data_IF_302745255751
#
_entry.id   IF_302745255751
#
_cell.length_a   1.000
_cell.length_b   1.000
_cell.length_c   1.000
_cell.angle_alpha   90.00
_cell.angle_beta   90.00
_cell.angle_gamma   90.00
#
_symmetry.space_group_name_H-M   'P 1'
#
loop_
_entity.id
_entity.type
_entity.pdbx_description
1 polymer ?
#
# COMPACT_ATOMS: atom_id res chain seq x y z
N UNK A 1 28.50 -35.97 31.65
CA UNK A 1 28.10 -35.91 30.07
C UNK A 1 27.45 -37.00 29.45
N UNK A 2 26.22 -36.88 29.53
CA UNK A 2 25.15 -38.03 28.73
C UNK A 2 24.56 -37.63 27.89
N UNK A 3 25.32 -38.28 26.58
CA UNK A 3 24.08 -37.84 25.16
C UNK A 3 22.85 -38.80 25.25
N UNK A 4 21.51 -38.45 25.43
CA UNK A 4 20.73 -39.00 24.86
C UNK A 4 20.17 -38.73 23.35
N UNK A 5 20.48 -39.31 22.78
CA UNK A 5 19.85 -39.71 21.13
C UNK A 5 18.62 -39.77 21.10
N UNK A 6 17.87 -39.50 20.92
CA UNK A 6 16.30 -40.34 20.70
C UNK A 6 16.16 -39.72 18.91
N UNK A 7 16.15 -40.58 18.24
CA UNK A 7 16.10 -40.77 16.51
C UNK A 7 14.41 -41.32 16.71
N UNK A 8 13.50 -40.14 16.00
CA UNK A 8 12.04 -40.41 16.01
C UNK A 8 12.08 -40.78 14.31
N UNK A 9 11.75 -41.22 14.04
CA UNK A 9 11.18 -42.06 12.56
C UNK A 9 10.17 -41.79 12.28
N UNK A 10 9.68 -40.49 11.52
CA UNK A 10 8.56 -40.07 11.15
C UNK A 10 8.20 -41.26 9.41
N UNK A 11 7.59 -41.93 9.44
CA UNK A 11 7.09 -42.77 8.35
C UNK A 11 6.12 -41.70 7.63
N UNK A 12 6.24 -42.21 5.97
CA UNK A 12 5.69 -41.20 4.87
C UNK A 12 4.78 -41.83 4.93
N UNK A 13 3.53 -41.50 4.84
CA UNK A 13 1.98 -41.63 3.91
C UNK A 13 1.92 -40.95 2.47
N UNK A 14 2.34 -42.35 1.28
CA UNK A 14 1.57 -42.05 0.23
C UNK A 14 0.17 -42.13 -0.10
N UNK A 15 -0.17 -40.83 -0.70
CA UNK A 15 -2.15 -40.92 -0.95
C UNK A 15 -1.50 -41.19 -2.37
N UNK A 16 -2.08 -41.84 -3.08
CA UNK A 16 -2.27 -42.06 -4.55
C UNK A 16 -3.75 -41.47 -4.57
N UNK A 17 -3.43 -40.22 -5.40
CA UNK A 17 -4.74 -39.90 -6.20
C UNK A 17 -4.75 -40.40 -7.49
N UNK A 18 -5.68 -41.15 -7.73
CA UNK A 18 -6.14 -41.70 -9.88
C UNK A 18 -7.39 -40.63 -9.86
N UNK A 19 -6.88 -40.44 -11.09
CA UNK A 19 -7.67 -40.12 -12.25
C UNK A 19 -9.16 -39.69 -12.10
N UNK A 20 -9.58 -38.84 -13.05
CA UNK A 20 -9.81 -39.07 -14.42
C UNK A 20 -9.70 -37.59 -15.40
N UNK A 21 -9.95 -37.71 -16.24
CA UNK A 21 -10.05 -36.52 -16.93
C UNK A 21 -11.41 -36.97 -17.90
N UNK A 22 -12.38 -35.95 -18.04
CA UNK A 22 -13.22 -35.87 -19.02
C UNK A 22 -13.68 -34.22 -19.09
N UNK A 23 -13.50 -33.94 -20.37
CA UNK A 23 -13.95 -33.13 -21.81
C UNK A 23 -15.15 -33.10 -21.57
N UNK A 24 -15.68 -31.51 -21.00
CA UNK A 24 -17.35 -31.24 -22.15
C UNK A 24 -17.14 -29.59 -22.20
N UNK A 25 -16.66 -29.41 -23.47
CA UNK A 25 -17.37 -28.34 -24.01
C UNK A 25 -18.60 -28.23 -24.69
N UNK A 26 -19.24 -27.31 -23.69
CA UNK A 26 -20.30 -26.10 -24.13
C UNK A 26 -20.52 -24.76 -23.57
N UNK A 27 -21.35 -24.13 -24.28
CA UNK A 27 -21.62 -22.76 -23.93
C UNK A 27 -20.14 -22.07 -25.09
N UNK A 28 -20.84 -21.19 -25.62
CA UNK A 28 -22.10 -20.59 -25.59
C UNK A 28 -22.24 -18.98 -27.01
N UNK A 29 -22.85 -19.12 -27.67
CA UNK A 29 -22.66 -18.03 -29.07
C UNK A 29 -22.29 -16.82 -28.60
N UNK A 30 -21.21 -15.92 -29.29
CA UNK A 30 -20.85 -14.63 -29.03
C UNK A 30 -21.71 -13.85 -30.22
N UNK A 31 -22.37 -13.20 -30.30
CA UNK A 31 -23.05 -12.20 -30.84
C UNK A 31 -21.92 -10.98 -30.93
N UNK A 32 -21.56 -10.90 -32.27
CA UNK A 32 -20.25 -9.26 -32.11
C UNK A 32 -21.38 -8.26 -32.65
N UNK A 33 -21.31 -7.58 -31.85
CA UNK A 33 -21.92 -6.68 -31.89
C UNK A 33 -20.58 -5.30 -32.00
N UNK A 34 -20.67 -5.15 -33.41
CA UNK A 34 -19.07 -4.24 -33.83
C UNK A 34 -19.82 -2.64 -33.53
N UNK A 35 -19.12 -1.86 -32.60
CA UNK A 35 -19.00 -0.55 -32.34
C UNK A 35 -18.54 0.16 -32.97
N UNK A 36 -19.24 0.79 -33.52
CA UNK A 36 -18.16 1.45 -34.75
C UNK A 36 -18.28 3.23 -34.32
N UNK A 37 -16.52 3.44 -33.87
CA UNK A 37 -15.81 4.54 -33.30
C UNK A 37 -15.38 6.10 -34.32
N UNK A 38 -15.51 5.57 -35.52
CA UNK A 38 -15.42 6.76 -36.44
C UNK A 38 -16.73 7.71 -36.99
N UNK A 39 -17.92 7.75 -36.28
CA UNK A 39 -19.13 8.32 -36.53
C UNK A 39 -19.04 9.29 -35.14
N UNK A 40 -18.39 9.43 -34.28
CA UNK A 40 -18.48 10.60 -33.28
C UNK A 40 -17.42 11.60 -33.38
N UNK A 41 -16.15 11.25 -33.96
CA UNK A 41 -14.88 12.19 -34.11
C UNK A 41 -15.42 13.55 -35.20
N UNK A 42 -16.48 13.02 -36.27
CA UNK A 42 -16.23 14.19 -36.79
C UNK A 42 -17.73 15.03 -36.45
N UNK A 43 -18.34 14.63 -35.45
CA UNK A 43 -19.46 15.67 -34.76
C UNK A 43 -18.73 16.54 -34.22
N UNK A 44 -17.67 16.33 -33.46
CA UNK A 44 -16.95 16.98 -32.35
C UNK A 44 -16.01 18.11 -33.35
N UNK A 45 -15.95 18.10 -34.39
CA UNK A 45 -15.45 19.40 -35.15
C UNK A 45 -16.20 20.59 -35.36
N UNK A 46 -17.44 20.59 -35.52
CA UNK A 46 -18.77 21.35 -35.87
C UNK A 46 -18.80 22.28 -34.69
N UNK A 47 -18.53 22.05 -33.94
CA UNK A 47 -18.64 23.00 -32.43
C UNK A 47 -17.54 24.28 -32.22
N UNK A 48 -16.73 24.14 -32.60
CA UNK A 48 -15.75 24.97 -32.63
C UNK A 48 -15.62 26.52 -33.58
N UNK A 49 -16.25 26.75 -34.34
CA UNK A 49 -16.52 27.96 -35.38
C UNK A 49 -17.17 28.26 -34.76
N UNK A 50 -17.67 29.25 -33.68
CA UNK A 50 -17.93 30.42 -33.65
C UNK A 50 -17.03 31.32 -32.57
N UNK A 51 -16.27 32.22 -33.46
CA UNK A 51 -15.46 33.45 -32.61
C UNK A 51 -16.55 34.56 -31.39
N UNK A 52 -16.29 34.52 -30.25
CA UNK A 52 -17.05 36.05 -30.01
C UNK A 52 -15.72 35.95 -28.80
N UNK A 53 -15.20 37.36 -29.46
CA UNK A 53 -13.72 37.61 -28.63
C UNK A 53 -14.38 38.50 -27.41
N UNK A 54 -13.36 37.03 -25.82
CA UNK A 54 -13.33 37.29 -24.49
C UNK A 54 -12.11 37.70 -24.63
N UNK A 55 -11.95 39.01 -24.17
CA UNK A 55 -10.80 39.54 -23.29
C UNK A 55 -10.58 38.91 -21.95
N UNK A 56 -9.51 38.18 -21.59
CA UNK A 56 -9.11 37.32 -19.92
C UNK A 56 -8.65 38.73 -19.14
N UNK A 57 -9.63 39.57 -18.50
CA UNK A 57 -9.44 40.07 -17.31
C UNK A 57 -8.56 39.33 -16.34
N UNK A 58 -7.18 39.89 -16.00
CA UNK A 58 -6.77 38.99 -15.22
C UNK A 58 -7.28 38.82 -13.97
N UNK A 59 -7.70 37.91 -13.86
CA UNK A 59 -8.29 37.58 -11.75
C UNK A 59 -6.91 36.68 -11.94
N UNK A 60 -6.51 37.04 -10.58
CA UNK A 60 -5.23 36.26 -9.83
C UNK A 60 -6.13 35.55 -9.46
N UNK A 61 -5.82 34.29 -10.10
CA UNK A 61 -6.25 33.00 -9.32
C UNK A 61 -5.26 32.61 -8.58
N UNK A 62 -5.69 32.75 -7.24
CA UNK A 62 -5.52 32.29 -5.70
C UNK A 62 -4.77 31.17 -5.66
N UNK A 63 -3.37 31.43 -5.37
CA UNK A 63 -2.47 30.32 -4.81
C UNK A 63 -2.66 28.88 -4.91
N UNK A 64 -2.02 28.38 -6.26
CA UNK A 64 -2.18 26.62 -6.13
C UNK A 64 -1.68 26.03 -5.09
N UNK A 65 -2.41 25.99 -4.18
CA UNK A 65 -1.89 25.05 -2.47
C UNK A 65 -1.05 23.90 -3.25
N UNK A 66 0.31 24.96 -3.14
CA UNK A 66 1.60 23.42 -3.02
C UNK A 66 1.32 23.01 -1.87
N UNK A 67 1.05 21.42 -2.06
CA UNK A 67 1.24 20.67 -1.25
C UNK A 67 2.21 20.40 -0.43
N UNK A 68 2.91 20.60 0.46
CA UNK A 68 4.09 20.78 0.97
C UNK A 68 4.53 19.65 1.65
N UNK A 69 4.90 18.87 0.53
CA UNK A 69 5.49 17.65 1.25
C UNK A 69 6.13 17.71 2.66
N UNK A 70 5.43 16.97 3.27
CA UNK A 70 5.87 17.24 4.91
C UNK A 70 6.95 15.92 5.11
N UNK A 71 8.22 16.28 5.28
CA UNK A 71 8.83 14.96 5.74
C UNK A 71 9.30 15.29 7.08
N UNK A 72 9.71 14.13 7.76
CA UNK A 72 10.25 13.65 8.99
C UNK A 72 10.99 12.78 9.31
N UNK A 73 11.92 12.97 10.57
CA UNK A 73 12.92 11.62 10.79
C UNK A 73 12.17 10.61 11.75
N UNK A 74 11.99 9.34 11.05
CA UNK A 74 11.95 7.97 12.09
C UNK A 74 12.07 8.85 13.46
N UNK A 75 10.62 8.77 14.11
CA UNK A 75 9.93 8.72 16.06
C UNK A 75 9.60 9.66 15.84
N UNK A 76 9.59 10.89 15.08
CA UNK A 76 9.17 11.74 15.13
C UNK A 76 6.84 11.39 14.44
N UNK A 77 6.59 12.51 15.32
CA UNK A 77 5.02 12.21 15.33
C UNK A 77 4.74 13.78 13.91
N UNK A 78 3.62 13.39 13.32
CA UNK A 78 3.28 14.33 12.21
C UNK A 78 1.25 14.23 12.52
N UNK A 79 0.70 15.44 12.93
CA UNK A 79 -0.28 15.51 12.29
C UNK A 79 -1.13 15.98 11.12
N UNK A 80 -2.13 15.41 10.89
CA UNK A 80 -2.67 15.13 9.80
C UNK A 80 -4.39 15.31 9.60
N UNK A 81 -5.19 16.24 8.85
CA UNK A 81 -6.36 16.31 8.48
C UNK A 81 -6.74 16.10 7.09
N UNK A 82 -7.49 15.12 7.25
CA UNK A 82 -7.86 14.43 5.68
C UNK A 82 -8.77 15.46 4.92
N UNK A 83 -9.19 15.69 3.63
CA UNK A 83 -10.19 16.29 3.06
C UNK A 83 -11.67 16.15 3.77
N UNK A 84 -11.93 14.53 4.14
CA UNK A 84 -13.23 14.39 5.07
C UNK A 84 -13.51 15.15 6.16
N UNK A 85 -11.87 15.84 6.89
CA UNK A 85 -12.18 16.46 7.97
C UNK A 85 -11.52 15.90 9.39
N UNK A 86 -11.21 14.38 9.08
CA UNK A 86 -10.78 13.67 10.11
C UNK A 86 -9.09 14.00 10.07
N UNK A 87 -9.23 14.45 11.72
CA UNK A 87 -7.79 14.83 12.53
C UNK A 87 -7.32 13.54 13.29
N UNK A 88 -5.69 12.96 13.12
CA UNK A 88 -4.82 12.07 13.64
C UNK A 88 -3.24 12.41 13.62
N UNK A 89 -2.72 11.78 14.34
CA UNK A 89 -1.01 11.97 14.46
C UNK A 89 -0.52 10.77 14.21
N UNK A 90 0.43 10.67 12.98
CA UNK A 90 1.16 10.04 12.10
C UNK A 90 2.37 9.80 12.85
N UNK A 91 2.86 8.61 13.69
CA UNK A 91 4.33 8.52 14.10
C UNK A 91 4.73 7.00 13.60
N UNK A 92 5.98 7.31 12.37
CA UNK A 92 6.46 5.98 12.64
C UNK A 92 7.69 5.44 13.53
N UNK A 93 7.34 4.35 14.32
CA UNK A 93 7.94 4.85 15.80
C UNK A 93 9.82 3.98 15.53
N UNK A 94 9.62 2.96 14.66
CA UNK A 94 10.63 2.23 14.43
C UNK A 94 10.52 1.40 13.01
N UNK A 95 11.63 0.60 12.15
CA UNK A 95 11.63 0.42 11.02
C UNK A 95 13.04 -0.78 11.29
N UNK A 96 13.10 -2.40 11.71
CA UNK A 96 13.66 -3.55 11.64
C UNK A 96 13.42 -4.58 10.79
N UNK A 97 14.57 -4.78 10.35
CA UNK A 97 15.25 -5.95 9.49
C UNK A 97 14.36 -7.63 10.54
N UNK A 98 13.37 -7.99 9.60
CA UNK A 98 12.75 -9.26 9.67
C UNK A 98 13.18 -10.02 9.00
N UNK A 99 14.33 -10.79 9.24
CA UNK A 99 14.52 -11.84 8.30
C UNK A 99 13.36 -13.16 7.63
N UNK A 100 12.32 -13.23 8.46
CA UNK A 100 11.11 -13.97 8.16
C UNK A 100 11.20 -15.58 9.30
N UNK A 101 10.11 -15.96 9.10
CA UNK A 101 9.95 -17.68 9.83
C UNK A 101 11.18 -18.47 9.19
N UNK A 102 11.75 -18.56 7.79
CA UNK A 102 12.10 -19.35 7.35
C UNK A 102 11.35 -20.59 6.41
N UNK A 103 10.38 -20.47 6.63
CA UNK A 103 9.19 -21.59 6.20
C UNK A 103 7.88 -20.52 5.58
N UNK A 104 7.14 -19.89 6.50
CA UNK A 104 5.90 -19.16 5.67
C UNK A 104 6.25 -18.33 5.02
N UNK A 105 6.74 -17.16 6.09
CA UNK A 105 7.11 -15.61 5.55
C UNK A 105 9.26 -15.93 5.18
N UNK A 106 8.85 -16.01 4.23
CA UNK A 106 10.46 -15.84 3.01
C UNK A 106 10.10 -14.50 2.22
N UNK A 107 10.63 -13.54 2.92
CA UNK A 107 11.42 -12.69 2.22
C UNK A 107 12.13 -12.88 1.20
N UNK A 108 11.89 -11.51 -0.29
CA UNK A 108 12.62 -12.10 -1.30
C UNK A 108 13.88 -11.92 -1.61
N UNK A 109 14.37 -10.76 -0.69
CA UNK A 109 15.61 -10.08 -0.83
C UNK A 109 16.18 -10.17 0.68
N UNK A 110 15.27 -11.78 1.62
CA UNK A 110 16.12 -11.60 2.35
C UNK A 110 15.91 -11.03 3.65
N UNK A 111 15.09 -9.63 4.10
CA UNK A 111 14.61 -9.23 5.30
C UNK A 111 12.91 -8.54 4.40
N UNK A 112 12.15 -8.59 5.38
CA UNK A 112 11.14 -7.62 5.29
C UNK A 112 11.63 -6.51 6.02
N UNK A 113 11.16 -5.39 5.38
CA UNK A 113 11.01 -3.99 6.31
C UNK A 113 9.28 -3.93 7.53
N UNK A 114 9.98 -4.38 8.53
CA UNK A 114 8.96 -4.38 9.61
C UNK A 114 9.00 -2.68 10.50
N UNK A 115 7.73 -1.82 9.81
CA UNK A 115 7.53 -0.86 10.14
C UNK A 115 6.55 -0.88 11.38
N UNK A 116 6.79 -0.50 12.62
CA UNK A 116 5.87 -0.20 14.01
C UNK A 116 5.67 1.28 13.80
N UNK A 117 4.64 1.43 14.00
CA UNK A 117 3.49 2.93 13.88
C UNK A 117 2.99 2.98 15.02
N UNK A 118 2.22 4.12 15.53
CA UNK A 118 1.47 4.62 16.23
C UNK A 118 0.83 5.45 15.21
N UNK A 119 -0.98 5.40 15.16
CA UNK A 119 -1.91 6.29 14.93
C UNK A 119 -2.87 6.80 16.05
N UNK A 120 -3.05 8.49 16.51
CA UNK A 120 -3.72 8.97 17.41
C UNK A 120 -4.53 9.30 16.84
N UNK A 121 -5.80 8.90 17.11
CA UNK A 121 -6.95 10.08 16.72
C UNK A 121 -7.38 11.39 17.43
N UNK A 122 -7.53 12.11 16.87
CA UNK A 122 -7.47 13.71 17.19
C UNK A 122 -9.21 14.27 16.88
N UNK A 123 -9.71 13.40 15.97
CA UNK A 123 -10.47 13.59 15.69
C UNK A 123 -11.97 13.72 16.53
N UNK A 124 -13.48 13.50 16.50
CA UNK A 124 -14.63 13.89 17.43
C UNK A 124 -15.15 12.33 16.75
N UNK A 125 -14.56 11.79 15.53
CA UNK A 125 -15.33 10.35 15.15
C UNK A 125 -14.29 8.88 15.25
N UNK A 126 -14.62 7.71 15.21
CA UNK A 126 -14.00 6.86 14.88
C UNK A 126 -13.59 6.99 13.36
N UNK A 127 -11.39 6.34 13.69
CA UNK A 127 -10.94 6.42 12.14
C UNK A 127 -10.52 5.06 12.19
N UNK A 128 -10.53 4.57 11.15
CA UNK A 128 -10.29 3.51 10.53
C UNK A 128 -8.54 3.33 9.73
N UNK A 129 -7.91 2.59 10.32
CA UNK A 129 -6.27 2.57 10.01
C UNK A 129 -6.06 1.28 9.67
N UNK A 130 -5.29 1.34 8.53
CA UNK A 130 -4.82 0.17 8.00
C UNK A 130 -3.58 -0.04 7.24
N UNK A 131 -2.81 -1.01 7.05
CA UNK A 131 -1.57 -1.21 6.92
C UNK A 131 -1.51 -0.57 5.67
N UNK A 132 -2.63 -0.81 4.60
CA UNK A 132 -2.35 -0.21 3.15
C UNK A 132 -2.73 1.14 3.13
N UNK A 133 -2.02 1.81 4.03
CA UNK A 133 -2.14 3.30 4.06
C UNK A 133 -0.51 4.10 4.04
N UNK A 134 0.33 2.92 4.27
CA UNK A 134 1.39 2.95 4.21
C UNK A 134 2.29 2.40 2.83
N UNK A 135 3.25 3.42 2.40
CA UNK A 135 4.26 3.06 1.50
C UNK A 135 5.40 3.02 1.86
N UNK A 136 6.46 2.33 1.06
CA UNK A 136 7.49 2.43 1.99
C UNK A 136 8.25 2.25 0.21
N UNK A 137 9.33 3.37 0.42
CA UNK A 137 10.66 3.22 -0.58
C UNK A 137 12.11 2.51 -0.20
N UNK A 138 12.38 2.27 -1.13
CA UNK A 138 14.36 1.73 -0.11
C UNK A 138 14.98 2.95 -1.04
N UNK A 139 16.33 2.58 -0.30
CA UNK A 139 17.28 3.52 -0.37
C UNK A 139 17.79 4.20 -2.19
N UNK A 140 17.28 3.32 -3.15
CA UNK A 140 17.08 2.88 -4.22
C UNK A 140 15.68 3.73 -5.02
N UNK A 141 15.43 4.10 -3.76
CA UNK A 141 13.54 4.75 -4.06
C UNK A 141 13.19 3.74 -5.18
N UNK A 142 13.01 2.39 -5.03
CA UNK A 142 12.44 1.53 -5.04
C UNK A 142 10.93 1.08 -4.27
N UNK A 143 9.83 1.11 -5.14
CA UNK A 143 8.65 1.10 -3.85
C UNK A 143 8.65 -0.64 -3.65
N UNK A 144 8.55 -0.95 -2.30
CA UNK A 144 8.64 -2.02 -1.66
C UNK A 144 6.91 -2.73 -1.47
N UNK A 145 6.66 -4.06 -1.48
CA UNK A 145 5.37 -4.75 -1.41
C UNK A 145 4.73 -4.87 -0.20
N UNK A 146 3.81 -4.35 0.00
CA UNK A 146 3.12 -4.73 0.92
C UNK A 146 2.58 -6.26 1.13
N UNK A 147 3.30 -6.69 2.27
CA UNK A 147 2.84 -8.18 2.91
C UNK A 147 1.71 -8.29 3.63
N UNK A 148 1.13 -9.23 3.34
CA UNK A 148 -0.31 -9.88 4.62
C UNK A 148 0.05 -10.26 5.70
N UNK A 149 1.24 -10.53 6.12
CA UNK A 149 1.81 -11.36 7.16
C UNK A 149 1.19 -10.33 8.20
N UNK A 150 0.55 -10.48 9.17
CA UNK A 150 0.13 -10.06 10.19
C UNK A 150 -0.47 -8.54 9.65
N UNK A 151 -1.60 -8.85 8.84
CA UNK A 151 -2.10 -7.10 8.19
C UNK A 151 -2.40 -6.46 9.18
N UNK A 152 -2.49 -5.30 9.12
CA UNK A 152 -3.10 -4.76 10.36
C UNK A 152 -4.10 -3.72 9.70
N UNK A 153 -5.18 -3.73 10.87
CA UNK A 153 -6.57 -2.51 10.39
C UNK A 153 -7.39 -2.86 11.65
N UNK A 154 -7.38 -1.60 12.34
CA UNK A 154 -8.65 -1.52 13.66
C UNK A 154 -8.68 0.18 13.09
N UNK A 155 -10.16 0.42 14.25
CA UNK A 155 -10.64 0.92 14.40
C UNK A 155 -10.48 2.63 15.53
N UNK A 156 -9.80 3.03 15.38
CA UNK A 156 -9.58 3.77 16.56
C UNK A 156 -10.40 4.93 17.21
N UNK A 157 -10.91 5.07 18.23
CA UNK A 157 -11.86 5.62 18.99
C UNK A 157 -10.94 7.26 19.27
N UNK A 158 -12.52 8.19 19.13
CA UNK A 158 -11.78 9.52 19.52
C UNK A 158 -10.68 9.50 20.35
N UNK A 159 -9.41 10.02 20.62
CA UNK A 159 -8.81 10.40 21.66
C UNK A 159 -7.81 9.54 21.87
N UNK A 160 -8.06 8.25 21.35
CA UNK A 160 -7.15 7.04 21.90
C UNK A 160 -5.78 6.62 20.50
N UNK A 161 -5.04 6.13 20.74
CA UNK A 161 -3.85 5.76 20.44
C UNK A 161 -4.24 3.65 20.13
N UNK A 162 -3.42 3.84 18.79
CA UNK A 162 -3.38 2.32 18.09
C UNK A 162 -1.48 2.28 17.92
N UNK A 163 -1.38 1.05 18.06
CA UNK A 163 0.13 0.75 17.57
C UNK A 163 -0.18 -0.47 16.26
N UNK A 164 0.40 -0.18 15.43
CA UNK A 164 0.07 -1.06 14.43
C UNK A 164 1.61 -1.36 13.62
N UNK A 165 1.91 -2.85 12.77
CA UNK A 165 2.80 -3.18 12.05
C UNK A 165 2.55 -3.42 10.77
N UNK A 166 3.47 -2.91 10.11
CA UNK A 166 3.29 -3.27 8.56
C UNK A 166 4.88 -4.14 7.79
N UNK A 167 4.82 -4.94 7.04
CA UNK A 167 5.86 -5.89 6.33
C UNK A 167 5.54 -5.44 4.75
N UNK A 168 7.05 -4.67 5.20
CA UNK A 168 6.73 -4.32 3.44
C UNK A 168 8.26 -5.71 2.78
N UNK A 169 7.83 -6.14 1.96
CA UNK A 169 8.88 -7.04 1.07
C UNK A 169 10.02 -6.30 -0.04
N UNK A 170 11.04 -5.94 0.73
CA UNK A 170 12.34 -4.98 -0.23
C UNK A 170 12.96 -5.22 -1.14
N UNK A 171 12.97 -4.54 -2.50
CA UNK A 171 13.77 -5.26 -3.51
C UNK A 171 15.11 -5.46 -3.44
N UNK A 172 15.72 -4.40 -3.02
CA UNK A 172 17.28 -3.72 -2.62
C UNK A 172 17.93 -3.99 -1.01
N UNK A 173 18.46 -4.27 -0.94
CA UNK A 173 19.72 -3.87 0.18
C UNK A 173 20.07 -2.89 0.77
N UNK A 174 19.14 -1.31 0.93
CA UNK A 174 20.02 -0.97 1.38
C UNK A 174 19.84 0.11 2.67
N UNK A 175 21.14 0.62 3.05
CA UNK A 175 20.74 1.24 4.32
C UNK A 175 20.17 2.30 4.53
N UNK A 176 19.31 3.02 3.62
CA UNK A 176 18.10 4.03 4.00
C UNK A 176 16.97 3.40 3.23
N UNK A 177 15.93 4.13 3.75
CA UNK A 177 14.60 4.05 3.51
C UNK A 177 13.55 5.35 4.02
N UNK A 178 12.46 5.25 3.22
CA UNK A 178 11.36 6.33 2.94
C UNK A 178 10.19 5.50 3.44
N UNK A 179 9.34 6.11 4.26
CA UNK A 179 8.09 5.48 4.67
C UNK A 179 6.82 6.78 4.52
N UNK A 180 5.59 6.53 3.71
CA UNK A 180 4.79 7.10 3.71
C UNK A 180 3.52 6.91 4.65
N UNK A 181 2.54 8.26 4.99
CA UNK A 181 1.33 7.97 4.99
C UNK A 181 0.91 9.24 4.24
N UNK A 182 -0.26 9.35 2.91
CA UNK A 182 -0.89 10.50 2.43
C UNK A 182 0.29 11.22 2.01
N UNK A 183 0.45 12.46 2.11
CA UNK A 183 1.63 13.10 1.69
C UNK A 183 2.79 13.50 2.31
N UNK A 184 2.95 12.77 3.73
CA UNK A 184 3.89 12.52 4.92
C UNK A 184 4.94 11.85 4.26
N UNK A 185 6.19 12.52 4.51
CA UNK A 185 6.94 10.68 4.82
C UNK A 185 8.32 10.88 5.89
N UNK A 186 8.66 10.04 6.09
CA UNK A 186 9.47 9.64 7.26
C UNK A 186 11.15 8.95 6.80
N UNK A 187 11.78 9.54 6.85
CA UNK A 187 13.56 8.94 6.18
C UNK A 187 14.29 8.40 7.76
N UNK A 188 14.62 7.27 7.23
CA UNK A 188 15.57 6.56 8.32
C UNK A 188 15.97 5.72 7.93
N UNK A 189 17.53 4.45 8.76
CA UNK A 189 18.45 4.02 8.38
C UNK A 189 18.65 2.68 9.37
N UNK A 190 18.60 1.94 8.70
CA UNK A 190 18.77 0.50 9.59
C UNK A 190 19.97 0.95 10.62
#
# INVERSE_FOLDING_TARGET
>A
MKKVVLVLLFSSFLIAVAGCSTTNEAETEESSSSYNIDDEFEEAKQQVASEEAYEPESEDVSESSSSSKVSASIGQSQPFTSESGDMIDVKIDSVEKDMGDGDYYVPENGYYAKVNFTVTNLGDNPFEVTAHQLDFYDGDNMKAELNSREFYSDTIQPGKSANGVAYFDVKNDTPDYEVYFSDASWTGSY
#
